data_IF_260290274175
#
_entry.id   IF_260290274175
#
_cell.length_a   1.000
_cell.length_b   1.000
_cell.length_c   1.000
_cell.angle_alpha   90.00
_cell.angle_beta   90.00
_cell.angle_gamma   90.00
#
_symmetry.space_group_name_H-M   'P 1'
#
loop_
_entity.id
_entity.type
_entity.pdbx_description
1 polymer ?
#
# COMPACT_ATOMS: atom_id res chain seq x y z
N UNK A 1 -22.46 -18.92 16.94
CA UNK A 1 -22.18 -18.19 16.93
C UNK A 1 -22.38 -17.34 16.71
N UNK A 2 -21.45 -17.85 16.24
CA UNK A 2 -21.64 -17.24 16.18
C UNK A 2 -21.37 -15.98 15.68
N UNK A 3 -21.43 -16.30 15.67
CA UNK A 3 -20.81 -15.83 16.05
C UNK A 3 -21.20 -14.98 15.22
N UNK A 4 -20.39 -15.57 15.58
CA UNK A 4 -20.81 -14.21 16.35
C UNK A 4 -20.94 -14.17 15.85
N UNK A 5 -20.92 -14.24 16.18
CA UNK A 5 -21.47 -13.84 16.99
C UNK A 5 -21.07 -13.34 16.89
N UNK A 6 -21.02 -13.54 16.82
CA UNK A 6 -20.45 -12.97 17.63
C UNK A 6 -20.28 -12.22 17.47
N UNK A 7 -20.43 -12.11 17.08
CA UNK A 7 -20.12 -11.75 17.78
C UNK A 7 -20.21 -10.72 17.93
N UNK A 8 -20.66 -10.60 18.17
CA UNK A 8 -20.14 -9.83 18.33
C UNK A 8 -19.72 -9.37 18.54
N UNK A 9 -19.85 -8.99 18.27
CA UNK A 9 -19.51 -8.11 18.28
C UNK A 9 -19.85 -7.59 18.62
N UNK A 10 -20.29 -7.99 19.01
CA UNK A 10 -19.83 -6.71 18.94
C UNK A 10 -18.38 -6.55 19.47
N UNK A 11 -17.76 -7.59 19.61
CA UNK A 11 -17.00 -7.65 19.94
C UNK A 11 -16.48 -6.51 19.96
N UNK A 12 -14.95 -7.16 19.58
CA UNK A 12 -13.90 -6.36 18.87
C UNK A 12 -13.71 -5.04 18.78
N UNK A 13 -14.23 -4.15 19.47
CA UNK A 13 -14.04 -2.71 19.11
C UNK A 13 -13.43 -2.26 19.45
N UNK A 14 -12.18 -2.55 20.36
CA UNK A 14 -11.40 -1.94 20.61
C UNK A 14 -10.13 -1.53 19.34
N UNK A 15 -10.23 -2.87 18.51
CA UNK A 15 -9.18 -2.76 17.19
C UNK A 15 -9.70 -1.42 16.54
N UNK A 16 -10.99 -1.64 15.97
CA UNK A 16 -11.31 0.07 15.80
C UNK A 16 -11.17 1.26 16.21
N UNK A 17 -11.14 1.15 17.61
CA UNK A 17 -10.61 2.35 17.84
C UNK A 17 -9.20 3.17 17.72
N UNK A 18 -8.14 1.66 17.21
CA UNK A 18 -6.63 1.92 17.31
C UNK A 18 -6.26 1.88 15.91
N UNK A 19 -7.05 1.79 14.90
CA UNK A 19 -6.78 1.33 13.49
C UNK A 19 -7.81 2.04 12.78
N UNK A 20 -8.01 1.29 11.66
CA UNK A 20 -8.82 1.96 10.45
C UNK A 20 -9.77 1.38 10.09
N UNK A 21 -9.95 0.33 11.25
CA UNK A 21 -11.39 -0.57 11.25
C UNK A 21 -11.08 -1.69 10.53
N UNK A 22 -10.40 -1.78 9.88
CA UNK A 22 -9.68 -2.91 9.02
C UNK A 22 -8.71 -3.62 8.90
N UNK A 23 -8.65 -4.52 9.76
CA UNK A 23 -7.29 -5.22 10.46
C UNK A 23 -6.41 -5.54 9.47
N UNK A 24 -6.73 -6.01 8.15
CA UNK A 24 -5.78 -6.48 7.30
C UNK A 24 -4.99 -5.52 6.56
N UNK A 25 -5.74 -4.26 6.39
CA UNK A 25 -5.24 -2.88 6.18
C UNK A 25 -4.79 -2.46 6.73
N UNK A 26 -4.69 -2.52 8.10
CA UNK A 26 -3.99 -2.35 8.77
C UNK A 26 -1.91 -2.57 9.17
N UNK A 27 -2.21 -4.52 8.87
CA UNK A 27 -1.06 -5.71 8.39
C UNK A 27 -0.44 -4.90 7.42
N UNK A 28 -0.98 -4.29 6.18
CA UNK A 28 -0.63 -4.74 4.84
C UNK A 28 0.01 -2.81 4.78
N UNK A 29 -0.65 -2.17 5.77
CA UNK A 29 0.55 -0.84 5.89
C UNK A 29 1.84 -0.96 6.54
N UNK A 30 1.76 -1.76 8.37
CA UNK A 30 2.33 -1.76 9.00
C UNK A 30 3.63 -2.81 8.11
N UNK A 31 3.51 -3.56 7.75
CA UNK A 31 4.74 -4.43 6.84
C UNK A 31 4.57 -3.86 5.61
N UNK A 32 4.03 -2.91 4.65
CA UNK A 32 5.02 -2.32 3.21
C UNK A 32 4.92 -1.02 2.96
N UNK A 33 4.37 -0.08 3.97
CA UNK A 33 4.77 1.01 3.64
C UNK A 33 5.44 1.53 4.90
N UNK A 34 6.61 1.87 4.29
CA UNK A 34 7.70 1.85 5.32
C UNK A 34 8.30 3.58 4.99
N UNK A 35 7.73 3.83 4.01
CA UNK A 35 8.17 5.19 3.76
C UNK A 35 6.86 6.01 3.27
N UNK A 36 7.04 7.28 3.24
CA UNK A 36 6.02 8.65 2.11
C UNK A 36 5.94 8.00 0.71
N UNK A 37 7.40 8.03 -0.03
CA UNK A 37 7.59 7.38 -0.94
C UNK A 37 6.67 6.27 -1.74
N UNK A 38 6.84 4.77 -0.61
CA UNK A 38 6.34 4.05 -0.85
C UNK A 38 4.40 3.92 -0.68
N UNK A 39 4.16 5.54 0.09
CA UNK A 39 2.35 5.33 -0.21
C UNK A 39 2.42 5.94 -1.06
N UNK A 40 3.10 7.04 -2.22
CA UNK A 40 3.13 7.66 -2.83
C UNK A 40 2.69 6.50 -4.05
N UNK A 41 3.88 5.36 -4.06
CA UNK A 41 4.09 4.72 -5.46
C UNK A 41 2.96 3.84 -5.31
N UNK A 42 2.01 3.48 -4.09
CA UNK A 42 1.14 2.23 -4.35
C UNK A 42 -0.20 2.84 -4.89
N UNK A 43 -0.70 4.30 -3.94
CA UNK A 43 -1.62 5.17 -4.86
C UNK A 43 -1.57 5.44 -5.78
N UNK A 44 -0.79 5.55 -7.01
CA UNK A 44 -0.01 5.51 -8.15
C UNK A 44 -0.61 4.62 -8.94
N UNK A 45 -0.03 3.10 -8.17
CA UNK A 45 -0.53 2.09 -8.98
C UNK A 45 -1.38 1.88 -9.12
N UNK A 46 -2.07 2.14 -7.77
CA UNK A 46 -3.45 1.87 -7.61
C UNK A 46 -4.59 2.21 -8.43
N UNK A 47 -4.72 4.09 -8.52
CA UNK A 47 -4.88 5.08 -9.29
C UNK A 47 -5.16 4.14 -11.19
N UNK A 48 -3.79 3.69 -11.39
CA UNK A 48 -3.60 3.34 -12.45
C UNK A 48 -3.36 1.50 -12.70
N UNK A 49 -3.97 1.06 -11.90
CA UNK A 49 -4.18 -0.38 -11.83
C UNK A 49 -4.58 -0.81 -13.42
N UNK A 50 -3.60 -2.31 -13.10
CA UNK A 50 -3.51 -2.68 -14.98
C UNK A 50 -2.52 -1.92 -16.03
N UNK A 51 -1.87 -0.78 -15.74
CA UNK A 51 -1.60 0.01 -16.56
C UNK A 51 0.24 0.10 -15.94
N UNK A 52 1.18 -0.60 -16.76
CA UNK A 52 2.50 -0.46 -16.26
C UNK A 52 3.19 0.74 -16.42
N UNK A 53 4.29 1.15 -15.34
CA UNK A 53 5.37 2.34 -15.59
C UNK A 53 6.31 1.87 -15.57
N UNK A 54 7.24 2.63 -16.10
CA UNK A 54 8.63 1.95 -15.64
C UNK A 54 9.21 3.26 -14.75
N UNK A 55 10.46 3.10 -14.43
CA UNK A 55 10.97 3.71 -13.28
C UNK A 55 11.22 5.60 -13.55
N UNK A 56 11.46 5.63 -14.64
CA UNK A 56 11.31 7.40 -14.97
C UNK A 56 9.78 8.08 -14.96
N UNK A 57 9.07 7.08 -15.70
CA UNK A 57 7.81 7.92 -16.25
C UNK A 57 7.25 8.20 -14.43
N UNK A 58 7.20 6.64 -13.68
CA UNK A 58 7.11 6.98 -12.31
C UNK A 58 7.41 7.90 -11.30
N UNK A 59 9.01 8.24 -12.19
CA UNK A 59 9.61 9.79 -10.82
C UNK A 59 9.15 10.51 -11.53
N UNK A 60 8.84 11.18 -12.42
CA UNK A 60 8.62 12.04 -13.18
C UNK A 60 7.33 12.09 -12.60
N UNK A 61 6.30 11.30 -12.71
CA UNK A 61 4.71 11.55 -12.34
C UNK A 61 4.62 11.76 -10.84
N UNK A 62 5.48 11.22 -10.19
CA UNK A 62 5.56 11.09 -8.58
C UNK A 62 6.01 12.69 -7.88
N UNK A 63 7.00 13.54 -8.20
CA UNK A 63 7.87 14.37 -8.62
C UNK A 63 8.90 14.11 -7.58
N UNK A 64 9.59 12.91 -7.79
CA UNK A 64 10.63 12.27 -7.30
C UNK A 64 11.68 11.80 -7.80
N UNK A 65 12.95 12.16 -7.02
CA UNK A 65 13.63 11.40 -8.07
C UNK A 65 13.70 9.47 -7.81
N UNK A 66 14.82 8.99 -9.24
CA UNK A 66 14.42 7.67 -9.41
C UNK A 66 15.22 6.54 -8.14
N UNK A 67 16.15 7.35 -7.85
CA UNK A 67 16.78 6.68 -6.76
C UNK A 67 15.99 6.94 -5.35
N UNK A 68 14.70 7.16 -5.50
CA UNK A 68 14.09 7.60 -3.55
C UNK A 68 13.51 6.25 -3.60
N UNK A 69 12.98 6.51 -5.11
CA UNK A 69 11.74 5.37 -5.42
C UNK A 69 12.23 3.85 -5.81
N UNK A 70 13.44 3.63 -6.52
CA UNK A 70 13.73 2.14 -7.13
C UNK A 70 13.78 1.41 -5.57
N UNK A 71 14.41 1.57 -4.89
CA UNK A 71 14.33 0.53 -3.65
C UNK A 71 13.26 0.11 -2.89
N UNK A 72 11.87 1.20 -3.46
CA UNK A 72 10.86 1.28 -2.62
C UNK A 72 9.91 -0.07 -3.99
N UNK A 73 10.40 0.18 -5.58
CA UNK A 73 9.62 -0.93 -6.03
C UNK A 73 10.33 -1.96 -6.15
N UNK A 74 11.66 -2.53 -5.56
CA UNK A 74 12.27 -3.15 -5.86
C UNK A 74 11.88 -4.55 -4.54
N UNK A 75 11.69 -3.52 -3.41
CA UNK A 75 11.04 -4.36 -2.37
C UNK A 75 9.69 -4.27 -2.39
N UNK A 76 8.54 -3.57 -3.09
CA UNK A 76 7.46 -3.76 -3.33
C UNK A 76 6.89 -5.04 -4.66
N UNK A 77 8.00 -5.54 -5.28
CA UNK A 77 8.31 -6.75 -6.28
C UNK A 77 9.01 -7.93 -5.33
N UNK A 78 9.76 -7.63 -4.44
CA UNK A 78 9.77 -9.07 -3.64
C UNK A 78 8.75 -9.60 -2.88
N UNK A 79 8.32 -8.65 -2.70
CA UNK A 79 6.91 -8.85 -1.69
C UNK A 79 5.44 -8.96 -1.90
N UNK A 80 5.15 -9.17 -3.27
CA UNK A 80 4.23 -9.11 -4.48
C UNK A 80 3.33 -8.25 -4.16
N UNK A 81 3.64 -7.05 -3.99
CA UNK A 81 2.72 -6.30 -3.54
C UNK A 81 2.43 -5.46 -5.36
N UNK A 82 3.62 -5.42 -5.90
CA UNK A 82 3.61 -4.82 -7.94
C UNK A 82 4.36 -6.15 -8.67
N UNK A 83 4.15 -6.62 -9.50
CA UNK A 83 4.42 -7.44 -10.96
C UNK A 83 5.69 -5.81 -11.55
N UNK A 84 6.79 -7.04 -11.47
CA UNK A 84 7.64 -6.14 -12.62
C UNK A 84 8.40 -7.14 -13.56
N UNK A 85 8.38 -6.38 -15.06
CA UNK A 85 8.73 -7.46 -16.18
C UNK A 85 9.32 -6.51 -17.33
N UNK A 86 10.61 -7.12 -17.64
CA UNK A 86 11.37 -6.63 -18.91
C UNK A 86 10.84 -6.60 -19.87
N UNK A 87 10.37 -5.28 -20.70
CA UNK A 87 9.96 -5.08 -21.88
C UNK A 87 10.92 -5.55 -23.04
N UNK A 88 11.04 -5.48 -24.41
CA UNK A 88 11.51 -6.04 -25.33
C UNK A 88 12.97 -4.53 -25.54
N UNK A 89 13.03 -3.94 -25.13
CA UNK A 89 13.86 -2.87 -24.91
C UNK A 89 15.02 -3.16 -23.89
N UNK A 90 14.33 -4.11 -22.83
CA UNK A 90 15.21 -4.19 -21.59
C UNK A 90 14.68 -3.45 -20.61
N UNK A 91 14.02 -2.57 -20.73
CA UNK A 91 13.41 -1.70 -19.47
C UNK A 91 12.39 -2.46 -18.88
N UNK A 92 12.41 -2.25 -17.70
CA UNK A 92 11.82 -3.02 -16.35
C UNK A 92 10.14 -2.24 -16.23
N UNK A 93 9.31 -2.44 -16.88
CA UNK A 93 8.32 -1.89 -16.18
C UNK A 93 7.39 -2.44 -14.47
N UNK A 94 6.49 -1.43 -14.04
CA UNK A 94 6.23 -2.18 -12.94
C UNK A 94 4.53 -1.90 -13.23
N UNK A 95 3.98 -2.91 -12.00
CA UNK A 95 1.94 -2.38 -12.40
C UNK A 95 1.91 -2.94 -10.65
N UNK A 96 0.60 -2.56 -10.30
CA UNK A 96 0.09 -3.30 -8.86
C UNK A 96 -0.38 -5.05 -9.36
N UNK A 97 0.27 -5.84 -8.49
CA UNK A 97 0.08 -7.18 -8.44
C UNK A 97 -1.39 -7.31 -9.02
N UNK A 98 -1.29 -8.37 -9.91
CA UNK A 98 -2.84 -8.89 -10.52
C UNK A 98 -3.73 -9.70 -9.48
N UNK A 99 -2.88 -9.95 -8.39
CA UNK A 99 -3.53 -11.34 -7.37
C UNK A 99 -4.94 -9.73 -6.25
N UNK A 100 -6.11 -10.85 -6.48
CA UNK A 100 -6.77 -10.17 -6.30
C UNK A 100 -6.91 -9.73 -4.96
N UNK A 101 -6.53 -10.36 -4.44
CA UNK A 101 -6.40 -10.03 -2.65
C UNK A 101 -5.33 -9.15 -2.26
N UNK A 102 -4.11 -8.93 -3.17
CA UNK A 102 -3.44 -7.65 -3.11
C UNK A 102 -4.20 -6.63 -3.52
N UNK A 103 -5.01 -6.66 -4.72
CA UNK A 103 -5.96 -5.49 -5.30
C UNK A 103 -6.67 -4.83 -4.10
N UNK A 104 -7.31 -5.72 -3.35
CA UNK A 104 -8.58 -5.40 -2.48
C UNK A 104 -7.79 -4.74 -1.67
N UNK A 105 -6.97 -5.44 -0.97
CA UNK A 105 -6.20 -4.40 -0.05
C UNK A 105 -5.81 -3.04 -0.37
N UNK A 106 -4.84 -2.89 -1.52
CA UNK A 106 -4.38 -1.61 -2.07
C UNK A 106 -5.43 -0.76 -2.60
N UNK A 107 -6.95 -1.21 -2.74
CA UNK A 107 -7.92 -0.25 -3.16
C UNK A 107 -8.82 -0.10 -2.17
N UNK A 108 -8.67 -0.67 -1.25
CA UNK A 108 -9.35 -0.34 0.17
C UNK A 108 -8.48 0.54 1.06
N UNK A 109 -6.95 0.36 1.12
CA UNK A 109 -6.49 1.46 1.67
C UNK A 109 -6.16 2.54 1.17
N UNK A 110 -6.64 2.85 -0.36
CA UNK A 110 -6.72 4.17 -0.81
C UNK A 110 -8.43 4.79 -0.51
N UNK A 111 -9.00 4.05 -0.51
CA UNK A 111 -10.49 4.33 0.17
C UNK A 111 -10.47 5.18 1.41
N UNK A 112 -9.88 4.60 2.29
CA UNK A 112 -10.23 4.60 3.76
C UNK A 112 -8.93 5.53 3.83
N UNK A 113 -7.79 6.09 2.97
CA UNK A 113 -6.83 7.19 2.98
C UNK A 113 -7.44 8.13 2.41
N UNK A 114 -8.82 8.75 2.01
CA UNK A 114 -9.49 9.86 1.88
C UNK A 114 -10.38 10.29 2.81
N UNK A 115 -10.37 9.04 4.17
CA UNK A 115 -10.97 10.01 5.48
C UNK A 115 -10.13 10.29 6.01
N UNK A 116 -10.06 11.91 6.45
CA UNK A 116 -8.99 11.99 7.26
C UNK A 116 -8.45 11.72 8.54
N UNK A 117 -9.55 11.40 9.22
CA UNK A 117 -9.19 10.47 10.66
C UNK A 117 -8.24 9.43 10.55
N UNK A 118 -8.45 8.46 9.45
CA UNK A 118 -7.97 7.18 9.16
C UNK A 118 -6.78 7.94 8.40
N UNK A 119 -6.21 8.71 7.64
CA UNK A 119 -5.12 9.17 6.93
C UNK A 119 -4.15 9.65 8.04
N UNK A 120 -4.81 9.73 8.73
CA UNK A 120 -3.79 10.54 10.09
C UNK A 120 -3.19 9.34 10.99
N UNK A 121 -4.23 8.27 10.88
CA UNK A 121 -3.33 6.98 11.61
C UNK A 121 -2.65 6.13 10.87
N UNK A 122 -2.59 6.41 9.25
CA UNK A 122 -1.65 5.75 8.32
C UNK A 122 -0.68 6.43 8.00
N UNK A 123 -0.48 7.83 8.42
CA UNK A 123 0.87 8.74 8.64
C UNK A 123 1.24 8.66 9.97
N UNK A 124 0.51 8.27 11.25
CA UNK A 124 1.50 8.18 12.61
C UNK A 124 2.04 6.24 12.19
N UNK A 125 1.69 5.33 11.74
CA UNK A 125 2.12 4.47 11.42
C UNK A 125 3.28 4.27 10.33
N UNK A 126 3.16 5.30 9.57
CA UNK A 126 4.55 5.45 8.59
C UNK A 126 5.50 5.76 9.50
N UNK A 127 5.36 6.96 10.37
CA UNK A 127 6.51 7.73 10.93
C UNK A 127 7.18 6.48 11.81
N UNK A 128 6.07 5.66 12.29
CA UNK A 128 6.83 4.37 13.40
C UNK A 128 7.69 3.88 12.86
N UNK A 129 6.90 3.17 11.75
CA UNK A 129 8.18 2.35 10.53
C UNK A 129 9.44 3.07 10.07
N UNK A 130 9.42 4.30 10.42
CA UNK A 130 10.82 5.18 9.62
C UNK A 130 11.27 5.58 11.01
N UNK A 131 10.80 5.70 12.07
CA UNK A 131 11.61 5.64 13.65
C UNK A 131 12.04 4.67 13.55
N UNK A 132 11.82 3.31 13.38
CA UNK A 132 11.93 2.28 14.05
C UNK A 132 13.67 1.91 12.66
N UNK A 133 13.38 2.54 11.42
CA UNK A 133 14.16 2.31 10.62
C UNK A 133 15.92 2.52 10.64
#
# INVERSE_FOLDING_TARGET
MNAFTSGPSGEGRIDDLTGSGDSDVDVFVDGNLSSFAAWDILVYLENNAGVSADLAEMASRLGRKEHEIEPVLRDFAGRGVIAASAGPDGVVCYVLSPDPEVRRVATRFVELAKVREIRLEFVRRVLARMSRG
#
